data_IF_868670306332
#
_entry.id   IF_868670306332
#
_cell.length_a   1.000
_cell.length_b   1.000
_cell.length_c   1.000
_cell.angle_alpha   90.00
_cell.angle_beta   90.00
_cell.angle_gamma   90.00
#
_symmetry.space_group_name_H-M   'P 1'
#
loop_
_entity.id
_entity.type
_entity.pdbx_description
1 polymer ?
#
# COMPACT_ATOMS: atom_id res chain seq x y z
N UNK A 1 1.70 -22.99 5.81
CA UNK A 1 2.14 -24.55 5.88
C UNK A 1 3.24 -24.34 6.91
N UNK A 2 3.66 -25.51 7.84
CA UNK A 2 5.20 -25.61 7.90
C UNK A 2 6.11 -26.26 7.19
N UNK A 3 7.03 -25.34 6.76
CA UNK A 3 7.75 -25.62 5.96
C UNK A 3 9.15 -26.50 6.26
N UNK A 4 9.81 -26.17 7.59
CA UNK A 4 10.69 -26.83 8.24
C UNK A 4 10.88 -26.53 9.74
N UNK A 5 11.78 -27.67 10.20
CA UNK A 5 11.50 -27.74 11.78
C UNK A 5 13.22 -28.49 11.83
N UNK A 6 13.64 -27.56 13.09
CA UNK A 6 15.12 -27.86 12.64
C UNK A 6 15.94 -27.45 14.09
N UNK A 7 17.04 -27.64 14.04
CA UNK A 7 18.07 -27.26 15.43
C UNK A 7 19.22 -26.80 14.55
N UNK A 8 19.28 -25.51 14.45
CA UNK A 8 20.55 -24.30 14.02
C UNK A 8 21.51 -24.51 15.01
N UNK A 9 22.51 -24.18 14.50
CA UNK A 9 23.72 -24.11 15.60
C UNK A 9 23.34 -22.40 16.15
N UNK A 10 22.88 -21.39 15.70
CA UNK A 10 23.07 -19.83 16.05
C UNK A 10 21.53 -19.86 16.53
N UNK A 11 20.53 -20.53 16.01
CA UNK A 11 19.01 -20.20 16.36
C UNK A 11 18.37 -21.12 17.29
N UNK A 12 19.20 -22.02 17.38
CA UNK A 12 18.75 -22.86 18.17
C UNK A 12 17.80 -23.88 17.63
N UNK A 13 16.94 -24.35 18.62
CA UNK A 13 15.37 -25.13 18.00
C UNK A 13 14.48 -24.10 17.21
N UNK A 14 14.20 -23.89 16.01
CA UNK A 14 13.76 -23.18 15.20
C UNK A 14 12.42 -24.21 14.17
N UNK A 15 11.45 -23.21 13.69
CA UNK A 15 10.34 -23.52 13.08
C UNK A 15 10.37 -22.74 12.02
N UNK A 16 10.29 -22.99 10.95
CA UNK A 16 9.92 -22.12 9.58
C UNK A 16 8.48 -22.44 8.92
N UNK A 17 7.22 -21.44 8.86
CA UNK A 17 6.24 -21.62 8.26
C UNK A 17 5.99 -20.12 6.80
N UNK A 18 5.72 -20.90 5.60
CA UNK A 18 5.64 -20.85 4.80
C UNK A 18 4.00 -20.14 4.72
N UNK A 19 3.50 -18.37 4.56
CA UNK A 19 2.81 -17.70 4.04
C UNK A 19 3.10 -17.26 2.53
N UNK A 20 2.50 -17.81 1.41
CA UNK A 20 2.32 -17.48 0.18
C UNK A 20 3.99 -17.45 -0.65
N UNK A 21 4.52 -16.81 -0.70
CA UNK A 21 5.92 -16.06 -1.26
C UNK A 21 6.52 -15.91 -0.05
N UNK A 22 6.25 -15.69 1.35
CA UNK A 22 6.59 -15.78 2.83
C UNK A 22 7.29 -16.58 3.48
N UNK A 23 8.84 -16.62 4.04
CA UNK A 23 9.00 -17.57 4.28
C UNK A 23 9.26 -17.32 5.99
N UNK A 24 8.73 -17.44 7.26
CA UNK A 24 8.57 -16.64 8.56
C UNK A 24 9.49 -18.24 9.38
N UNK A 25 10.71 -17.68 9.66
CA UNK A 25 11.35 -18.75 10.69
C UNK A 25 11.47 -18.24 12.14
N UNK A 26 11.03 -19.17 13.03
CA UNK A 26 11.27 -18.68 14.45
C UNK A 26 12.14 -19.28 14.73
N UNK A 27 12.67 -18.33 15.67
CA UNK A 27 14.19 -19.58 16.58
C UNK A 27 14.29 -19.46 17.85
N UNK A 28 15.00 -19.96 18.74
CA UNK A 28 15.04 -19.69 20.07
C UNK A 28 14.08 -20.19 20.45
N UNK A 29 13.28 -21.62 20.22
CA UNK A 29 12.21 -21.91 20.16
C UNK A 29 12.09 -23.65 21.52
N UNK A 30 11.44 -23.12 22.50
CA UNK A 30 11.74 -24.40 23.68
C UNK A 30 10.66 -25.51 23.26
N UNK A 31 9.17 -25.30 22.78
CA UNK A 31 9.07 -26.30 22.10
C UNK A 31 8.35 -25.94 21.20
N UNK A 32 7.89 -27.20 20.25
CA UNK A 32 7.11 -26.80 18.44
C UNK A 32 5.72 -27.80 18.92
N UNK A 33 4.98 -27.41 18.69
CA UNK A 33 3.33 -28.08 18.66
C UNK A 33 2.77 -28.33 17.39
N UNK A 34 3.54 -27.39 15.90
CA UNK A 34 3.00 -27.57 14.58
C UNK A 34 4.10 -28.41 14.25
N UNK A 35 3.52 -29.61 13.17
CA UNK A 35 4.60 -30.79 12.49
C UNK A 35 4.74 -30.22 11.45
N UNK A 36 5.93 -30.81 10.82
CA UNK A 36 6.40 -29.88 9.55
C UNK A 36 5.28 -30.54 8.44
N UNK A 37 4.83 -29.68 7.46
CA UNK A 37 3.67 -30.06 6.26
C UNK A 37 2.36 -29.43 6.59
N UNK A 38 2.18 -29.18 8.54
CA UNK A 38 0.58 -28.78 9.10
C UNK A 38 0.46 -27.52 8.58
N UNK A 39 -0.89 -27.22 7.73
CA UNK A 39 -1.85 -26.30 7.89
C UNK A 39 -1.51 -25.89 9.01
N UNK A 40 -1.71 -24.26 9.23
CA UNK A 40 -1.69 -23.66 10.39
C UNK A 40 -2.31 -22.23 10.00
N UNK A 41 -3.01 -21.60 10.98
CA UNK A 41 -4.09 -20.41 10.29
C UNK A 41 -3.05 -19.29 11.47
N UNK A 42 -4.00 -18.02 10.99
CA UNK A 42 -3.63 -16.88 11.47
C UNK A 42 -4.28 -17.00 13.53
N UNK A 43 -3.38 -16.18 14.35
CA UNK A 43 -3.69 -16.85 15.19
C UNK A 43 -3.59 -17.61 16.06
N UNK A 44 -3.32 -18.67 15.43
CA UNK A 44 -2.99 -20.22 15.95
C UNK A 44 -1.27 -20.17 16.52
N UNK A 45 -1.73 -20.78 18.35
CA UNK A 45 -0.07 -20.92 18.65
C UNK A 45 0.51 -22.18 17.78
N UNK A 46 2.16 -22.37 17.26
CA UNK A 46 2.68 -22.70 16.43
C UNK A 46 3.78 -23.70 17.64
N UNK A 47 4.20 -23.00 18.63
CA UNK A 47 5.59 -22.92 18.84
C UNK A 47 5.58 -22.04 20.51
N UNK A 48 6.13 -22.47 21.43
CA UNK A 48 6.66 -21.86 22.63
C UNK A 48 7.76 -21.45 22.34
N UNK A 49 8.45 -20.12 22.21
CA UNK A 49 9.14 -19.11 22.64
C UNK A 49 10.62 -19.89 23.46
N UNK A 50 11.62 -19.58 24.09
CA UNK A 50 12.36 -19.76 25.00
C UNK A 50 12.52 -18.24 25.86
N UNK A 51 13.71 -18.40 26.27
CA UNK A 51 14.17 -16.82 26.97
C UNK A 51 13.77 -15.34 26.12
N UNK A 52 13.72 -16.02 24.52
CA UNK A 52 14.18 -15.01 23.42
C UNK A 52 13.70 -15.45 22.16
N UNK A 53 13.10 -14.94 21.35
CA UNK A 53 12.36 -14.58 20.16
C UNK A 53 13.45 -14.74 19.14
N UNK A 54 13.68 -15.20 18.14
CA UNK A 54 14.24 -15.03 17.09
C UNK A 54 13.39 -14.79 15.79
N UNK A 55 13.51 -13.70 15.08
CA UNK A 55 12.18 -13.82 14.00
C UNK A 55 13.28 -13.81 12.74
N UNK A 56 13.33 -14.37 11.59
CA UNK A 56 13.94 -14.33 10.42
C UNK A 56 12.75 -14.21 9.82
N UNK A 57 12.74 -13.39 8.58
CA UNK A 57 11.90 -13.38 6.96
C UNK A 57 12.89 -13.72 6.00
N UNK A 58 11.59 -14.74 5.20
CA UNK A 58 12.29 -14.02 3.66
C UNK A 58 11.42 -13.96 2.72
N UNK A 59 11.57 -13.71 1.72
CA UNK A 59 10.42 -13.19 0.80
C UNK A 59 10.91 -13.68 -1.08
N UNK A 60 10.66 -14.94 -1.28
CA UNK A 60 11.05 -15.40 -3.00
C UNK A 60 12.83 -15.69 -2.37
N UNK A 61 13.07 -15.98 -1.24
CA UNK A 61 13.96 -16.57 -0.67
C UNK A 61 15.34 -15.11 -0.64
N UNK A 62 14.76 -14.00 -0.45
CA UNK A 62 15.82 -13.09 -0.55
C UNK A 62 15.38 -12.50 1.30
N UNK A 63 16.25 -12.69 1.92
CA UNK A 63 16.11 -12.21 3.80
C UNK A 63 15.71 -10.89 4.10
N UNK A 64 14.36 -10.79 4.60
CA UNK A 64 13.87 -9.00 4.84
C UNK A 64 14.00 -8.59 6.50
N UNK A 65 14.44 -7.64 6.61
CA UNK A 65 14.84 -7.14 7.56
C UNK A 65 13.24 -7.22 8.71
N UNK A 66 13.23 -8.24 9.55
CA UNK A 66 11.81 -7.99 10.78
C UNK A 66 11.62 -6.96 10.91
N UNK A 67 11.96 -5.95 10.83
CA UNK A 67 11.75 -4.95 11.55
C UNK A 67 10.81 -3.65 10.00
N UNK A 68 11.63 -4.06 8.84
CA UNK A 68 10.65 -3.53 7.95
C UNK A 68 9.15 -4.27 7.54
N UNK A 69 9.20 -5.85 7.83
CA UNK A 69 8.17 -6.45 7.68
C UNK A 69 6.71 -6.25 8.81
N UNK A 70 7.78 -6.19 10.09
CA UNK A 70 6.46 -5.80 11.43
C UNK A 70 6.27 -4.19 10.96
N UNK A 71 6.36 -3.37 9.79
CA UNK A 71 6.64 -2.11 10.33
C UNK A 71 5.38 -1.93 8.84
N UNK A 72 5.66 -2.76 7.93
CA UNK A 72 4.73 -3.16 6.27
C UNK A 72 3.63 -3.63 7.19
N UNK A 73 3.46 -4.83 8.19
CA UNK A 73 2.18 -5.37 8.60
C UNK A 73 1.55 -4.74 9.89
N UNK A 74 2.29 -3.69 10.50
CA UNK A 74 1.52 -2.37 11.00
C UNK A 74 0.82 -1.47 10.31
N UNK A 75 2.07 -1.01 8.91
CA UNK A 75 1.08 -0.27 8.19
C UNK A 75 0.19 -0.66 7.35
N UNK A 76 -0.20 -1.76 7.06
CA UNK A 76 -1.32 -2.88 6.41
C UNK A 76 -2.66 -2.49 7.17
N UNK A 77 -2.61 -2.85 8.41
CA UNK A 77 -3.08 -2.88 9.26
C UNK A 77 -3.90 -1.42 10.01
N UNK A 78 -3.09 -0.68 9.96
CA UNK A 78 -3.07 0.32 10.29
C UNK A 78 -4.29 0.95 8.89
N UNK A 79 -4.03 0.90 7.65
CA UNK A 79 -4.47 0.95 6.37
C UNK A 79 -5.58 0.73 6.74
N UNK A 80 -5.48 -1.11 6.69
CA UNK A 80 -6.98 -1.61 6.95
C UNK A 80 -7.65 -0.84 8.13
N UNK A 81 -7.82 -0.29 9.31
CA UNK A 81 -8.25 0.36 10.41
C UNK A 81 -8.81 1.71 9.76
N UNK A 82 -8.06 2.24 9.27
CA UNK A 82 -7.82 3.43 8.88
C UNK A 82 -9.02 3.80 7.50
N UNK A 83 -9.18 2.62 6.97
CA UNK A 83 -10.36 2.52 6.13
C UNK A 83 -11.96 2.41 6.53
N UNK A 84 -11.90 2.55 8.31
CA UNK A 84 -12.65 2.72 8.74
C UNK A 84 -12.75 4.24 10.41
N UNK A 85 -11.77 4.78 9.35
CA UNK A 85 -11.14 6.08 9.97
C UNK A 85 -9.85 6.52 10.28
N UNK A 86 -9.35 7.37 9.71
CA UNK A 86 -8.14 8.36 10.45
C UNK A 86 -7.02 8.05 10.15
N UNK A 87 -6.47 8.68 8.89
CA UNK A 87 -5.21 9.42 9.27
C UNK A 87 -3.42 9.06 9.60
N UNK A 88 -2.66 8.46 8.71
CA UNK A 88 -1.35 8.10 9.03
C UNK A 88 -0.43 8.17 8.11
N UNK A 89 0.32 8.81 8.06
CA UNK A 89 2.22 9.55 7.36
C UNK A 89 2.60 9.14 5.96
N UNK A 90 2.36 10.20 5.44
CA UNK A 90 3.90 10.22 4.42
C UNK A 90 4.99 9.72 4.54
N UNK A 91 5.92 8.93 4.37
CA UNK A 91 6.97 9.00 4.10
C UNK A 91 7.79 8.62 2.26
N UNK A 92 8.95 9.41 2.41
CA UNK A 92 8.99 9.26 1.15
C UNK A 92 10.62 8.28 0.70
N UNK A 93 10.33 7.84 -0.57
CA UNK A 93 11.50 7.64 -1.70
C UNK A 93 10.37 6.44 -2.54
N UNK A 94 9.76 7.35 -2.94
CA UNK A 94 9.55 6.11 -4.90
C UNK A 94 10.64 7.03 -6.06
N UNK A 95 11.74 6.04 -6.02
CA UNK A 95 12.30 6.08 -6.37
C UNK A 95 12.28 5.40 -8.11
N UNK A 96 10.39 5.42 -8.30
CA UNK A 96 10.07 5.01 -9.92
C UNK A 96 9.48 6.68 -10.20
N UNK A 97 10.24 7.00 -10.51
CA UNK A 97 9.41 8.41 -11.34
C UNK A 97 8.05 8.24 -12.15
N UNK A 98 7.22 8.35 -11.52
CA UNK A 98 5.60 7.89 -12.62
C UNK A 98 5.90 9.06 -13.32
N UNK A 99 5.79 8.95 -14.62
CA UNK A 99 5.32 9.63 -15.86
C UNK A 99 3.85 10.13 -15.46
N UNK A 100 3.17 11.29 -15.30
CA UNK A 100 1.87 11.53 -14.99
C UNK A 100 1.85 12.61 -16.39
N UNK A 101 0.34 12.85 -16.53
CA UNK A 101 -0.19 13.83 -17.79
C UNK A 101 0.10 15.03 -16.97
N UNK A 102 0.43 15.06 -15.89
CA UNK A 102 0.46 16.81 -15.45
C UNK A 102 2.22 16.98 -15.11
N UNK A 103 3.05 16.65 -15.87
CA UNK A 103 4.42 16.63 -15.31
C UNK A 103 4.25 18.16 -15.17
N UNK A 104 3.78 19.16 -16.50
CA UNK A 104 4.35 20.90 -16.94
C UNK A 104 3.33 21.13 -15.55
N UNK A 105 2.61 20.79 -14.74
CA UNK A 105 2.00 21.67 -13.68
C UNK A 105 2.55 21.04 -12.32
N UNK A 106 3.54 20.00 -12.33
CA UNK A 106 3.58 19.44 -11.31
C UNK A 106 4.19 20.27 -9.67
N UNK A 107 4.68 21.23 -9.75
CA UNK A 107 5.46 22.22 -8.85
C UNK A 107 3.76 22.67 -8.21
N UNK A 108 3.04 23.32 -8.85
CA UNK A 108 1.76 23.44 -8.80
C UNK A 108 0.39 22.57 -7.86
N UNK A 109 0.93 21.54 -8.21
CA UNK A 109 -0.19 20.76 -7.87
C UNK A 109 0.67 19.98 -6.01
N UNK A 110 1.95 20.14 -6.00
CA UNK A 110 2.46 19.71 -5.18
C UNK A 110 2.26 20.21 -4.33
N UNK A 111 2.38 22.15 -4.55
CA UNK A 111 1.98 23.27 -3.32
C UNK A 111 0.46 23.10 -3.13
N UNK A 112 -0.76 22.98 -3.94
CA UNK A 112 -1.69 22.41 -4.15
C UNK A 112 -2.28 21.14 -3.00
N UNK A 113 -1.44 20.37 -3.48
CA UNK A 113 -1.38 18.75 -2.36
C UNK A 113 -1.01 19.28 -1.11
N UNK A 114 -0.13 20.12 -0.39
CA UNK A 114 0.59 20.45 0.34
C UNK A 114 -0.69 21.18 1.72
N UNK A 115 -0.92 22.07 0.67
CA UNK A 115 -2.37 22.70 1.29
C UNK A 115 -3.60 22.32 1.44
N UNK A 116 -4.37 21.19 0.44
CA UNK A 116 -5.42 21.05 0.61
C UNK A 116 -5.98 19.79 0.57
N UNK A 117 -4.70 18.62 0.72
CA UNK A 117 -4.77 17.28 0.98
C UNK A 117 -5.44 17.33 2.10
N UNK A 118 -5.53 17.51 3.12
CA UNK A 118 -5.97 17.47 4.54
C UNK A 118 -7.16 17.60 4.33
N UNK A 119 -7.95 18.49 3.64
CA UNK A 119 -9.47 19.17 3.40
C UNK A 119 -9.98 18.06 2.67
N UNK A 120 -9.60 17.85 1.51
CA UNK A 120 -10.29 16.70 0.23
C UNK A 120 -10.71 15.22 1.83
N UNK A 121 -9.23 14.85 2.12
CA UNK A 121 -9.67 13.78 2.93
C UNK A 121 -10.19 13.75 4.08
N UNK A 122 -10.32 14.56 4.66
CA UNK A 122 -11.50 14.59 5.72
C UNK A 122 -12.56 14.62 4.94
N UNK A 123 -12.86 15.44 3.42
CA UNK A 123 -14.85 15.63 3.07
C UNK A 123 -14.73 14.24 2.22
N UNK A 124 -13.86 13.71 1.76
CA UNK A 124 -14.16 12.33 1.45
C UNK A 124 -14.52 10.88 2.53
N UNK A 125 -13.39 11.29 3.61
CA UNK A 125 -14.14 10.44 4.94
C UNK A 125 -15.47 10.87 5.28
N UNK A 126 -16.04 11.76 5.96
CA UNK A 126 -16.91 12.14 6.11
C UNK A 126 -18.41 11.95 5.43
N UNK A 127 -17.60 11.18 3.69
CA UNK A 127 -18.78 11.34 2.86
C UNK A 127 -19.22 12.98 2.19
N UNK A 128 -18.74 14.06 2.49
CA UNK A 128 -19.49 14.95 2.61
C UNK A 128 -18.96 15.40 0.36
N UNK A 129 -17.49 14.89 0.10
CA UNK A 129 -17.45 15.16 -1.23
C UNK A 129 -17.24 13.20 -1.62
N UNK A 130 -17.73 13.03 -2.66
CA UNK A 130 -17.80 11.67 -3.36
C UNK A 130 -17.05 11.79 -4.92
N UNK A 131 -16.33 10.47 -5.03
CA UNK A 131 -15.57 10.51 -6.17
C UNK A 131 -16.88 10.62 -7.51
N UNK A 132 -16.40 11.22 -8.37
CA UNK A 132 -17.19 10.81 -9.84
C UNK A 132 -17.22 9.41 -9.96
N UNK A 133 -18.61 8.94 -10.48
CA UNK A 133 -18.82 7.85 -10.80
C UNK A 133 -17.59 7.27 -12.13
N UNK A 134 -17.27 8.49 -13.22
CA UNK A 134 -16.45 7.86 -13.74
C UNK A 134 -15.10 7.23 -13.21
N UNK A 135 -14.42 7.75 -12.68
CA UNK A 135 -13.49 8.27 -11.49
C UNK A 135 -13.64 6.56 -10.92
N UNK A 136 -14.46 6.58 -10.02
CA UNK A 136 -14.58 5.13 -9.06
C UNK A 136 -14.81 3.74 -10.28
N UNK A 137 -15.51 4.11 -11.14
CA UNK A 137 -15.28 2.83 -12.20
C UNK A 137 -14.28 2.83 -12.73
N UNK A 138 -13.36 4.25 -13.50
CA UNK A 138 -11.94 3.66 -13.63
C UNK A 138 -11.06 3.35 -12.56
N UNK A 139 -10.76 3.40 -11.52
CA UNK A 139 -9.97 2.45 -10.28
C UNK A 139 -10.29 1.19 -10.38
N UNK A 140 -11.24 1.07 -10.04
CA UNK A 140 -12.09 -0.71 -10.02
C UNK A 140 -11.47 -0.81 -11.09
N UNK A 141 -11.76 -1.14 -12.24
CA UNK A 141 -10.96 -1.39 -13.52
C UNK A 141 -9.76 -1.63 -13.26
N UNK A 142 -9.10 -1.01 -12.72
CA UNK A 142 -7.76 -0.81 -13.04
C UNK A 142 -6.94 -1.84 -12.04
N UNK A 143 -7.53 -1.81 -10.78
CA UNK A 143 -7.51 -2.93 -9.74
C UNK A 143 -7.57 -3.94 -10.02
N UNK A 144 -9.12 -4.68 -10.98
CA UNK A 144 -9.42 -5.27 -11.16
C UNK A 144 -8.08 -5.96 -12.38
N UNK A 145 -7.90 -4.88 -13.30
CA UNK A 145 -6.45 -5.61 -14.53
C UNK A 145 -5.53 -6.05 -13.59
N UNK A 146 -5.14 -5.07 -12.92
CA UNK A 146 -3.30 -5.49 -11.75
C UNK A 146 -4.27 -6.53 -11.00
N UNK A 147 -5.18 -7.13 -10.61
CA UNK A 147 -5.57 -8.64 -9.91
C UNK A 147 -5.14 -9.60 -11.46
N UNK A 148 -6.13 -9.69 -12.10
CA UNK A 148 -5.99 -10.52 -13.60
C UNK A 148 -4.34 -10.77 -13.66
N UNK A 149 -4.24 -9.23 -14.02
CA UNK A 149 -2.37 -9.41 -14.72
C UNK A 149 -1.41 -10.03 -13.52
N UNK A 150 -1.43 -10.77 -11.98
CA UNK A 150 -0.50 -10.67 -11.53
C UNK A 150 0.25 -9.53 -10.93
N UNK A 151 -0.22 -8.09 -10.95
CA UNK A 151 0.96 -7.38 -10.74
C UNK A 151 1.10 -6.65 -9.33
N UNK A 152 0.49 -7.00 -8.69
CA UNK A 152 0.76 -6.82 -7.09
C UNK A 152 1.51 -8.35 -6.40
N UNK A 153 2.75 -7.90 -5.72
CA UNK A 153 3.39 -8.24 -5.50
C UNK A 153 5.01 -9.00 -6.32
N UNK A 154 5.23 -8.34 -7.14
CA UNK A 154 6.30 -8.69 -8.30
C UNK A 154 7.71 -8.55 -7.67
N UNK A 155 7.60 -7.01 -7.05
CA UNK A 155 8.74 -7.02 -6.31
C UNK A 155 8.47 -6.72 -4.47
N UNK A 156 9.51 -7.58 -3.71
CA UNK A 156 9.20 -7.18 -2.75
C UNK A 156 8.42 -5.79 -1.67
N UNK A 157 7.48 -5.79 -1.12
CA UNK A 157 6.80 -4.87 -0.82
C UNK A 157 7.09 -4.22 0.29
N UNK A 158 7.09 -2.80 0.46
CA UNK A 158 7.88 -1.69 1.24
C UNK A 158 6.91 -0.73 1.64
N UNK A 159 7.44 0.17 2.32
CA UNK A 159 6.95 1.16 2.84
C UNK A 159 6.50 2.67 1.80
N UNK A 160 7.22 2.50 0.82
CA UNK A 160 7.36 3.03 -0.31
C UNK A 160 6.29 2.56 -1.34
N UNK A 161 6.25 1.17 -1.25
CA UNK A 161 5.75 0.25 -2.20
C UNK A 161 4.75 -0.97 -2.00
N UNK A 162 3.39 -0.47 -0.80
CA UNK A 162 3.09 -1.55 -0.12
C UNK A 162 2.38 -2.33 -1.07
N UNK A 163 2.11 -2.39 -2.32
CA UNK A 163 1.62 -3.40 -2.97
C UNK A 163 2.76 -4.19 -3.84
N UNK A 164 3.63 -4.02 -3.53
CA UNK A 164 5.18 -4.66 -4.02
C UNK A 164 5.19 -4.68 -5.58
N UNK A 165 4.31 -3.63 -6.48
CA UNK A 165 4.16 -3.23 -7.71
C UNK A 165 6.17 -3.22 -8.13
N UNK A 166 6.02 -3.88 -9.68
CA UNK A 166 7.15 -4.29 -10.40
C UNK A 166 6.91 -3.43 -11.48
N UNK A 167 7.95 -3.18 -12.14
CA UNK A 167 7.76 -2.58 -14.24
C UNK A 167 7.01 -3.27 -14.56
N UNK A 168 6.30 -4.16 -14.66
CA UNK A 168 5.19 -4.25 -15.33
C UNK A 168 3.47 -3.45 -15.01
N UNK A 169 3.47 -3.32 -13.72
CA UNK A 169 2.69 -2.64 -13.33
C UNK A 169 2.57 -0.88 -13.55
N UNK A 170 3.94 -0.40 -13.89
CA UNK A 170 3.80 0.97 -13.81
C UNK A 170 2.75 1.68 -14.81
N UNK A 171 1.90 1.24 -16.37
CA UNK A 171 1.40 1.54 -16.54
C UNK A 171 -0.19 1.94 -16.14
N UNK A 172 -0.23 0.81 -14.99
CA UNK A 172 -1.45 1.16 -14.05
C UNK A 172 -1.61 2.32 -12.68
N UNK A 173 -0.22 2.09 -12.34
CA UNK A 173 0.32 2.92 -11.49
C UNK A 173 0.21 4.37 -12.41
N UNK A 174 0.80 4.70 -12.77
CA UNK A 174 0.66 5.82 -13.94
C UNK A 174 -1.25 6.47 -13.90
N UNK A 175 -1.36 5.06 -14.35
CA UNK A 175 -3.30 5.46 -14.63
C UNK A 175 -3.79 5.93 -13.40
N UNK A 176 -3.35 5.65 -12.08
CA UNK A 176 -4.01 5.22 -11.00
C UNK A 176 -3.73 7.05 -10.39
N UNK A 177 -2.14 6.87 -11.10
CA UNK A 177 -1.72 8.22 -10.24
C UNK A 177 -2.75 9.94 -11.05
N UNK A 178 -2.70 9.53 -12.19
CA UNK A 178 -3.59 10.37 -12.98
C UNK A 178 -4.73 10.68 -12.57
N UNK A 179 -5.93 9.66 -12.26
CA UNK A 179 -7.56 9.40 -11.99
C UNK A 179 -6.77 10.46 -10.57
N UNK A 180 -6.48 10.15 -9.55
CA UNK A 180 -5.99 10.89 -8.35
C UNK A 180 -5.66 12.19 -8.62
N UNK A 181 -4.99 12.50 -9.14
CA UNK A 181 -4.62 13.83 -9.44
C UNK A 181 -5.65 14.32 -10.16
N UNK A 182 -6.59 13.76 -10.61
CA UNK A 182 -7.50 14.68 -11.74
C UNK A 182 -8.57 14.83 -10.75
N UNK A 183 -8.72 13.96 -10.08
CA UNK A 183 -9.98 14.00 -9.10
C UNK A 183 -9.39 14.92 -7.68
N UNK A 184 -8.38 14.99 -7.06
CA UNK A 184 -8.33 16.16 -6.54
C UNK A 184 -8.23 17.69 -7.25
N UNK A 185 -7.95 18.00 -8.03
CA UNK A 185 -8.49 19.00 -9.11
C UNK A 185 -9.44 19.32 -9.33
N UNK A 186 -10.31 18.16 -9.41
CA UNK A 186 -11.97 18.22 -9.79
C UNK A 186 -12.26 18.77 -8.13
N UNK A 187 -11.97 18.06 -7.14
CA UNK A 187 -12.53 18.90 -5.67
C UNK A 187 -11.93 20.07 -5.40
N UNK A 188 -11.13 20.70 -5.82
CA UNK A 188 -10.55 22.32 -5.94
C UNK A 188 -10.93 22.85 -6.31
N UNK A 189 -11.58 22.29 -7.61
CA UNK A 189 -12.22 23.39 -8.33
C UNK A 189 -13.88 23.44 -7.38
N UNK A 190 -14.36 22.67 -7.47
CA UNK A 190 -15.76 22.01 -6.78
C UNK A 190 -15.90 22.71 -5.34
N UNK A 191 -15.06 22.92 -4.26
CA UNK A 191 -14.86 23.15 -2.87
C UNK A 191 -14.39 24.46 -2.55
N UNK A 192 -13.53 24.58 -3.79
CA UNK A 192 -12.12 25.98 -3.16
C UNK A 192 -12.36 27.04 -4.32
N UNK A 193 -12.80 26.56 -5.40
CA UNK A 193 -12.81 27.51 -6.50
C UNK A 193 -11.05 27.72 -7.07
N UNK A 194 -10.44 26.81 -6.55
CA UNK A 194 -8.91 26.82 -6.90
C UNK A 194 -9.03 26.10 -8.04
N UNK A 195 -8.12 26.82 -9.64
CA UNK A 195 -7.96 25.88 -10.64
C UNK A 195 -6.53 26.14 -10.94
N UNK A 196 -5.43 25.04 -12.12
CA UNK A 196 -4.29 25.28 -12.01
C UNK A 196 -4.20 26.57 -12.97
N UNK A 197 -2.72 27.08 -12.95
CA UNK A 197 -2.85 28.41 -13.72
C UNK A 197 -2.87 28.28 -15.20
N UNK A 198 -2.37 27.10 -15.53
CA UNK A 198 -2.62 26.58 -17.06
C UNK A 198 -3.92 26.43 -17.09
N UNK A 199 -5.15 26.30 -16.75
CA UNK A 199 -6.17 25.87 -17.19
C UNK A 199 -6.97 27.43 -17.74
N UNK A 200 -6.85 27.64 -19.02
CA UNK A 200 -7.64 28.19 -19.21
C UNK A 200 -9.21 29.03 -19.68
N UNK A 201 -9.71 30.10 -19.07
CA UNK A 201 -10.76 30.84 -18.61
C UNK A 201 -11.93 30.11 -18.79
N UNK A 202 -12.08 29.13 -20.25
CA UNK A 202 -13.40 28.82 -20.72
C UNK A 202 -13.56 27.46 -19.76
N UNK A 203 -12.64 26.73 -19.39
CA UNK A 203 -12.98 25.46 -18.44
C UNK A 203 -13.34 25.52 -16.87
N UNK A 204 -12.76 27.41 -16.42
CA UNK A 204 -13.33 27.63 -15.36
C UNK A 204 -14.47 27.83 -15.73
N UNK A 205 -15.47 27.57 -16.21
CA UNK A 205 -17.56 28.31 -16.39
C UNK A 205 -17.74 26.63 -16.49
N UNK A 206 -17.73 25.72 -17.21
CA UNK A 206 -18.02 24.48 -17.07
C UNK A 206 -17.94 23.58 -15.54
N UNK A 207 -17.11 23.85 -15.32
CA UNK A 207 -17.39 23.56 -13.53
C UNK A 207 -17.89 23.83 -12.87
N UNK A 208 -18.24 24.93 -13.33
CA UNK A 208 -19.38 25.98 -11.87
C UNK A 208 -21.39 25.83 -12.67
N UNK A 209 -21.38 24.70 -13.57
CA UNK A 209 -22.83 25.02 -14.12
C UNK A 209 -22.79 23.09 -13.81
N UNK A 210 -23.89 22.99 -12.28
CA UNK A 210 -25.24 23.00 -12.07
C UNK A 210 -25.47 22.27 -10.68
N UNK A 211 -26.64 23.06 -9.62
CA UNK A 211 -26.95 22.10 -8.63
C UNK A 211 -27.41 21.12 -8.78
#
# INVERSE_FOLDING_TARGET
MVSGIGNDPILGICQTIRYGEYEVTYGHLSNVFAQFGQRVKAGQTVALSGDKLHIGIRFKGEELNPLEFLTMLYGNIQALCHADGGEAATSPNMEMALTTDYEQDRQEIEELMLRFLPYYMEDLQRGAYRLPPHTEQSLRHVFTMGAVKEYFYENMPSISNPLGLGHKAMPLACKVQNLLIADFLHYLALRHGVYLSTMGDDVKKNSTTKP
#
